data_IF_272741645495
#
_entry.id   IF_272741645495
#
_cell.length_a   1.000
_cell.length_b   1.000
_cell.length_c   1.000
_cell.angle_alpha   90.00
_cell.angle_beta   90.00
_cell.angle_gamma   90.00
#
_symmetry.space_group_name_H-M   'P 1'
#
loop_
_entity.id
_entity.type
_entity.pdbx_description
1 polymer ?
#
# COMPACT_ATOMS: atom_id res chain seq x y z
N UNK A 1 -44.19 -45.24 -44.99
CA UNK A 1 -44.59 -43.80 -44.35
C UNK A 1 -43.90 -43.76 -43.48
N UNK A 2 -42.65 -43.66 -43.28
CA UNK A 2 -41.98 -43.50 -41.90
C UNK A 2 -40.89 -42.05 -42.10
N UNK A 3 -40.63 -41.55 -43.10
CA UNK A 3 -39.25 -40.67 -43.38
C UNK A 3 -39.44 -39.14 -42.72
N UNK A 4 -40.74 -38.53 -42.37
CA UNK A 4 -41.15 -37.23 -42.33
C UNK A 4 -40.87 -36.78 -40.66
N UNK A 5 -41.33 -38.12 -39.84
CA UNK A 5 -41.01 -38.05 -38.29
C UNK A 5 -39.88 -38.57 -37.83
N UNK A 6 -39.09 -39.08 -38.71
CA UNK A 6 -37.50 -38.89 -38.38
C UNK A 6 -36.68 -37.92 -38.80
N UNK A 7 -37.02 -37.12 -39.88
CA UNK A 7 -36.04 -35.84 -40.08
C UNK A 7 -36.34 -34.56 -38.99
N UNK A 8 -38.11 -34.72 -38.68
CA UNK A 8 -38.44 -33.86 -37.65
C UNK A 8 -38.20 -34.11 -36.26
N UNK A 9 -37.65 -35.41 -35.83
CA UNK A 9 -36.55 -35.27 -34.40
C UNK A 9 -35.52 -35.46 -34.45
N UNK A 10 -34.72 -35.32 -35.69
CA UNK A 10 -33.67 -34.88 -35.71
C UNK A 10 -33.28 -33.39 -35.84
N UNK A 11 -34.39 -32.66 -36.78
CA UNK A 11 -33.70 -31.31 -36.89
C UNK A 11 -34.24 -30.52 -35.16
N UNK A 12 -35.33 -31.27 -34.54
CA UNK A 12 -35.58 -30.84 -33.24
C UNK A 12 -34.20 -30.91 -32.39
N UNK A 13 -33.96 -32.17 -32.34
CA UNK A 13 -32.70 -32.52 -31.49
C UNK A 13 -31.17 -31.39 -31.93
N UNK A 14 -30.92 -31.10 -33.18
CA UNK A 14 -30.43 -30.50 -33.54
C UNK A 14 -30.30 -28.80 -33.37
N UNK A 15 -31.39 -28.19 -33.15
CA UNK A 15 -31.92 -27.04 -32.80
C UNK A 15 -31.88 -27.25 -31.57
N UNK A 16 -31.94 -28.52 -30.41
CA UNK A 16 -31.71 -27.86 -28.59
C UNK A 16 -30.19 -27.93 -28.59
N UNK A 17 -29.73 -28.84 -29.32
CA UNK A 17 -28.11 -29.07 -29.31
C UNK A 17 -27.26 -27.41 -29.87
N UNK A 18 -28.28 -26.66 -30.39
CA UNK A 18 -27.34 -25.41 -30.68
C UNK A 18 -27.69 -24.44 -29.92
N UNK A 19 -28.85 -24.54 -29.36
CA UNK A 19 -29.36 -23.68 -27.93
C UNK A 19 -28.33 -24.15 -27.13
N UNK A 20 -28.31 -25.32 -26.77
CA UNK A 20 -27.00 -25.61 -25.43
C UNK A 20 -25.62 -24.76 -25.70
N UNK A 21 -25.35 -25.04 -26.73
CA UNK A 21 -24.01 -24.41 -27.10
C UNK A 21 -24.25 -22.80 -27.01
N UNK A 22 -24.76 -22.21 -27.72
CA UNK A 22 -25.08 -20.99 -27.96
C UNK A 22 -25.51 -20.17 -26.53
N UNK A 23 -25.69 -21.03 -25.62
CA UNK A 23 -25.38 -20.15 -23.79
C UNK A 23 -24.21 -20.73 -23.38
N UNK A 24 -23.00 -20.41 -23.72
CA UNK A 24 -21.90 -20.60 -23.70
C UNK A 24 -21.49 -19.10 -23.95
N UNK A 25 -21.97 -17.97 -24.45
CA UNK A 25 -21.03 -16.73 -24.51
C UNK A 25 -20.52 -16.68 -22.99
N UNK A 26 -19.36 -16.39 -23.44
CA UNK A 26 -18.50 -15.94 -21.87
C UNK A 26 -19.15 -14.61 -21.42
N UNK A 27 -19.82 -14.24 -20.59
CA UNK A 27 -20.23 -12.92 -19.75
C UNK A 27 -18.59 -12.40 -20.35
N UNK A 28 -18.06 -11.35 -21.33
CA UNK A 28 -16.85 -10.80 -21.04
C UNK A 28 -17.19 -9.31 -20.45
N UNK A 29 -16.59 -10.07 -18.87
CA UNK A 29 -16.23 -9.43 -17.59
C UNK A 29 -15.39 -7.83 -18.16
N UNK A 30 -16.16 -7.28 -19.27
CA UNK A 30 -15.93 -5.63 -19.42
C UNK A 30 -15.35 -5.05 -17.28
N UNK A 31 -14.21 -5.57 -17.24
CA UNK A 31 -14.21 -4.77 -15.97
C UNK A 31 -14.01 -3.51 -16.29
N UNK A 32 -15.17 -2.68 -16.15
CA UNK A 32 -14.64 -1.12 -16.29
C UNK A 32 -13.21 -0.45 -15.65
N UNK A 33 -12.75 -0.22 -16.38
CA UNK A 33 -11.57 0.23 -15.64
C UNK A 33 -12.26 1.32 -15.28
N UNK A 34 -12.88 1.57 -13.86
CA UNK A 34 -12.86 2.80 -12.89
C UNK A 34 -11.63 3.23 -13.01
N UNK A 35 -12.21 4.48 -12.60
CA UNK A 35 -11.46 5.74 -12.27
C UNK A 35 -10.18 5.05 -11.02
N UNK A 36 -11.01 4.70 -10.18
CA UNK A 36 -9.94 4.15 -8.87
C UNK A 36 -9.06 3.04 -9.21
N UNK A 37 -8.91 2.17 -10.08
CA UNK A 37 -7.95 1.75 -10.83
C UNK A 37 -7.13 2.41 -11.25
N UNK A 38 -7.17 3.73 -12.13
CA UNK A 38 -6.32 4.48 -12.30
C UNK A 38 -5.36 5.00 -11.45
N UNK A 39 -6.78 5.60 -10.46
CA UNK A 39 -5.84 6.03 -9.12
C UNK A 39 -5.46 5.18 -8.73
N UNK A 40 -5.55 3.92 -8.71
CA UNK A 40 -4.49 3.50 -7.35
C UNK A 40 -2.94 2.93 -8.59
N UNK A 41 -2.92 3.13 -9.59
CA UNK A 41 -1.65 2.87 -10.58
C UNK A 41 -1.05 4.47 -10.12
N UNK A 42 -1.50 5.43 -9.97
CA UNK A 42 -1.22 6.74 -9.96
C UNK A 42 -0.37 7.09 -8.14
N UNK A 43 -1.46 6.17 -7.31
CA UNK A 43 -0.83 6.56 -5.91
C UNK A 43 0.32 5.65 -6.07
N UNK A 44 0.48 4.66 -6.86
CA UNK A 44 1.69 3.53 -6.05
C UNK A 44 3.04 3.87 -7.19
N UNK A 45 2.77 4.80 -8.23
CA UNK A 45 3.89 5.58 -8.80
C UNK A 45 3.95 6.70 -7.83
N UNK A 46 3.42 7.45 -6.80
CA UNK A 46 3.56 8.75 -6.51
C UNK A 46 4.46 7.75 -5.02
N UNK A 47 4.09 6.32 -4.35
CA UNK A 47 4.43 6.38 -3.49
C UNK A 47 5.56 4.96 -3.94
N UNK A 48 5.96 4.76 -4.78
CA UNK A 48 7.63 4.25 -5.72
C UNK A 48 8.74 5.63 -4.98
N UNK A 49 8.05 6.66 -6.43
CA UNK A 49 8.80 7.55 -6.03
C UNK A 49 8.95 8.75 -4.43
N UNK A 50 8.47 8.44 -3.93
CA UNK A 50 8.30 8.77 -2.39
C UNK A 50 9.70 7.94 -1.95
N UNK A 51 9.68 6.36 -1.82
CA UNK A 51 10.72 5.28 -1.48
C UNK A 51 11.87 6.01 -2.22
N UNK A 52 12.25 5.85 -3.43
CA UNK A 52 13.47 6.59 -3.94
C UNK A 52 14.01 7.92 -3.20
N UNK A 53 12.75 8.51 -3.46
CA UNK A 53 13.78 10.28 -2.76
C UNK A 53 13.77 10.23 -1.16
N UNK A 54 13.19 8.93 -0.34
CA UNK A 54 13.81 8.70 0.85
C UNK A 54 15.03 8.07 0.63
N UNK A 55 16.06 7.07 0.05
CA UNK A 55 17.22 6.62 -0.58
C UNK A 55 18.02 8.30 -0.50
N UNK A 56 17.40 9.27 -0.61
CA UNK A 56 18.66 10.30 -0.71
C UNK A 56 18.25 11.06 0.33
N UNK A 57 17.91 10.47 1.53
CA UNK A 57 18.42 11.16 2.63
C UNK A 57 19.77 10.81 3.12
N UNK A 58 20.38 11.84 4.08
CA UNK A 58 22.09 11.13 4.68
C UNK A 58 21.75 10.22 5.24
N UNK A 59 20.79 10.46 6.07
CA UNK A 59 20.94 9.32 7.33
C UNK A 59 20.62 7.96 6.63
N UNK A 60 20.03 8.12 5.70
CA UNK A 60 19.64 6.43 4.84
C UNK A 60 20.52 5.83 4.14
N UNK A 61 21.64 6.96 3.54
CA UNK A 61 23.05 7.03 2.96
C UNK A 61 24.02 5.74 3.61
N UNK A 62 24.11 6.87 4.98
CA UNK A 62 24.80 5.98 5.92
C UNK A 62 24.49 5.48 6.60
N UNK A 63 23.54 4.62 6.55
CA UNK A 63 22.91 3.27 6.94
C UNK A 63 23.08 2.84 6.02
N UNK A 64 22.68 2.78 4.99
CA UNK A 64 23.23 1.77 3.61
C UNK A 64 24.48 1.54 3.45
N UNK A 65 25.36 2.45 3.21
CA UNK A 65 26.79 2.24 3.46
C UNK A 65 27.47 1.26 4.79
N UNK A 66 27.26 1.61 6.18
CA UNK A 66 27.44 1.02 6.99
C UNK A 66 27.19 -0.29 6.98
N UNK A 67 25.84 -0.80 6.18
CA UNK A 67 25.53 -2.31 6.03
C UNK A 67 25.93 -2.97 4.89
N UNK A 68 27.00 -2.04 4.00
CA UNK A 68 27.87 -2.40 2.74
C UNK A 68 26.53 -2.42 1.46
N UNK A 69 25.79 -2.15 1.85
CA UNK A 69 24.60 -1.73 0.72
C UNK A 69 24.62 -0.37 -0.17
N UNK A 70 24.72 -0.64 -1.42
CA UNK A 70 24.58 0.24 -2.33
C UNK A 70 23.43 0.73 -2.96
N UNK A 71 23.32 1.80 -2.63
CA UNK A 71 21.86 2.82 -3.56
C UNK A 71 21.52 1.82 -4.32
N UNK A 72 22.15 1.90 -5.51
CA UNK A 72 21.54 1.43 -6.46
C UNK A 72 21.38 -0.11 -6.66
N UNK A 73 21.56 -0.70 -5.62
CA UNK A 73 21.41 -2.15 -5.21
C UNK A 73 19.72 -2.09 -4.80
N UNK A 74 19.22 -1.15 -3.82
CA UNK A 74 18.21 -0.79 -2.96
C UNK A 74 17.32 0.09 -4.30
N UNK A 75 17.40 0.51 -4.82
CA UNK A 75 16.71 1.20 -6.03
C UNK A 75 16.23 0.39 -6.95
N UNK A 76 17.29 -0.07 -7.66
CA UNK A 76 16.60 -1.72 -8.47
C UNK A 76 15.33 -2.89 -7.76
N UNK A 77 15.91 -2.98 -6.36
CA UNK A 77 14.48 -3.80 -5.79
C UNK A 77 13.45 -3.09 -6.10
N UNK A 78 13.31 -1.86 -5.49
CA UNK A 78 12.24 -0.90 -5.62
C UNK A 78 11.06 -1.08 -6.38
N UNK A 79 12.50 -0.65 -7.55
CA UNK A 79 11.68 -0.72 -8.89
C UNK A 79 11.06 -2.20 -9.60
N UNK A 80 12.00 -3.21 -8.70
CA UNK A 80 11.40 -4.64 -8.88
C UNK A 80 10.48 -4.97 -8.40
N UNK A 81 9.98 -4.30 -7.46
CA UNK A 81 8.72 -4.56 -6.09
C UNK A 81 7.52 -4.58 -7.13
N UNK A 82 6.64 -5.79 -7.25
CA UNK A 82 5.35 -5.70 -7.55
C UNK A 82 4.19 -4.50 -6.83
N UNK A 83 3.12 -4.09 -7.33
CA UNK A 83 2.16 -3.19 -7.03
C UNK A 83 2.09 -3.53 -5.46
N UNK A 84 1.28 -5.05 -5.45
CA UNK A 84 1.45 -5.48 -3.86
C UNK A 84 2.40 -5.51 -3.05
N UNK A 85 2.98 -5.77 -3.26
CA UNK A 85 4.90 -5.92 -2.36
C UNK A 85 4.71 -4.48 -1.93
N UNK A 86 5.13 -3.40 -2.57
CA UNK A 86 5.18 -2.20 -2.03
C UNK A 86 4.31 -1.70 -1.47
N UNK A 87 3.02 -1.71 -1.59
CA UNK A 87 1.92 -1.63 -0.80
C UNK A 87 2.25 -2.25 0.54
N UNK A 88 2.60 -3.46 0.84
CA UNK A 88 2.54 -3.94 1.90
C UNK A 88 4.60 -3.28 2.85
N UNK A 89 4.85 -3.43 2.12
CA UNK A 89 6.22 -3.18 2.25
C UNK A 89 6.20 -1.36 3.01
N UNK A 90 5.47 -0.74 2.38
CA UNK A 90 5.56 1.21 2.91
C UNK A 90 4.40 0.65 4.08
N UNK A 91 3.59 -0.37 3.90
CA UNK A 91 2.66 -0.51 5.50
C UNK A 91 3.40 -0.71 6.81
N UNK A 92 4.52 -1.66 6.74
CA UNK A 92 5.89 -2.32 7.60
C UNK A 92 6.81 -0.99 7.77
N UNK A 93 6.81 -0.23 6.70
CA UNK A 93 7.51 0.87 7.21
C UNK A 93 7.04 2.06 8.01
N UNK A 94 5.88 2.31 7.86
CA UNK A 94 4.90 2.75 8.70
C UNK A 94 5.12 2.53 10.20
N UNK A 95 4.47 1.20 10.42
CA UNK A 95 4.47 0.45 11.67
C UNK A 95 5.99 0.90 12.29
N UNK A 96 6.95 0.53 11.48
CA UNK A 96 8.57 0.92 11.97
C UNK A 96 8.41 2.23 12.72
N UNK A 97 9.07 2.47 13.90
CA UNK A 97 9.14 3.38 14.87
C UNK A 97 9.98 4.76 14.07
N UNK A 98 9.42 5.25 13.51
CA UNK A 98 9.69 6.45 12.84
C UNK A 98 8.91 7.94 13.62
N UNK A 99 10.26 7.64 14.70
CA UNK A 99 9.85 8.47 16.00
C UNK A 99 11.35 8.70 16.34
N UNK A 100 12.15 8.29 16.60
CA UNK A 100 13.56 7.93 16.95
C UNK A 100 14.32 9.11 16.66
N UNK A 101 13.93 10.02 15.63
CA UNK A 101 14.74 11.22 15.36
C UNK A 101 14.66 12.36 16.30
N UNK A 102 15.46 13.62 15.51
CA UNK A 102 15.43 14.64 16.65
C UNK A 102 14.65 15.23 17.07
N UNK A 103 13.06 15.00 16.26
CA UNK A 103 11.67 15.49 16.93
C UNK A 103 11.12 14.85 18.05
N UNK A 104 11.47 13.48 18.08
CA UNK A 104 11.41 12.19 19.06
C UNK A 104 11.99 12.79 20.53
N UNK A 105 13.17 13.25 20.05
CA UNK A 105 13.95 13.52 21.57
C UNK A 105 13.60 14.73 21.71
N UNK A 106 13.40 15.63 20.97
CA UNK A 106 12.73 17.06 21.29
C UNK A 106 11.35 16.84 22.25
N UNK A 107 10.49 16.22 21.44
CA UNK A 107 9.30 15.86 22.27
C UNK A 107 9.62 15.22 23.72
N UNK A 108 10.32 14.14 23.48
CA UNK A 108 10.49 13.13 24.70
C UNK A 108 10.90 14.41 26.04
N UNK A 109 11.94 15.92 25.56
CA UNK A 109 12.36 16.21 26.73
C UNK A 109 11.54 17.32 27.01
N UNK A 110 10.78 17.90 26.39
CA UNK A 110 9.90 18.51 26.72
C UNK A 110 8.75 18.22 27.29
N UNK A 111 8.18 16.67 27.32
CA UNK A 111 7.24 16.02 28.55
C UNK A 111 7.69 15.78 29.36
N UNK A 112 9.35 15.29 29.63
CA UNK A 112 10.28 15.17 30.47
C UNK A 112 10.15 16.45 31.24
N UNK A 113 10.70 18.04 30.99
CA UNK A 113 10.27 19.16 31.55
C UNK A 113 8.71 19.71 32.04
N UNK A 114 7.98 18.94 31.53
CA UNK A 114 6.47 19.85 31.87
C UNK A 114 5.76 18.76 32.65
N UNK A 115 6.40 17.67 33.27
CA UNK A 115 6.19 16.53 34.51
C UNK A 115 7.01 17.62 35.45
N UNK A 116 8.26 17.56 34.85
CA UNK A 116 9.19 18.17 36.06
C UNK A 116 8.84 19.46 36.85
N UNK A 117 8.49 20.39 36.11
CA UNK A 117 7.59 21.80 36.21
C UNK A 117 6.37 21.31 37.52
N UNK A 118 5.45 20.40 36.89
CA UNK A 118 4.14 20.29 36.96
C UNK A 118 4.55 19.70 38.86
N UNK A 119 5.58 18.60 39.09
CA UNK A 119 5.87 18.48 40.35
C UNK A 119 6.33 19.45 40.92
N UNK A 120 7.00 20.55 40.59
CA UNK A 120 7.65 21.60 40.99
C UNK A 120 8.97 21.74 41.76
N UNK A 121 9.78 20.47 40.73
CA UNK A 121 11.39 20.24 40.98
C UNK A 121 11.66 21.08 39.95
N UNK A 122 11.18 21.90 38.91
CA UNK A 122 11.67 23.06 38.16
C UNK A 122 10.88 24.01 37.98
N UNK A 123 11.40 24.77 37.52
CA UNK A 123 10.01 26.11 36.92
C UNK A 123 10.73 26.50 35.51
N UNK A 124 10.08 26.27 34.37
CA UNK A 124 10.81 26.31 32.84
C UNK A 124 9.69 26.77 31.59
N UNK A 125 8.17 26.49 32.47
CA UNK A 125 7.62 26.94 31.65
C UNK A 125 6.26 27.67 32.63
N UNK A 126 6.22 29.20 32.25
CA UNK A 126 5.36 30.17 32.72
C UNK A 126 4.15 29.91 32.68
N UNK A 127 3.52 28.48 31.70
CA UNK A 127 2.11 28.15 31.73
C UNK A 127 1.80 27.16 32.78
N UNK A 128 3.25 26.27 33.05
CA UNK A 128 2.32 25.07 34.09
C UNK A 128 2.34 25.38 35.16
N UNK A 129 1.74 24.66 35.87
CA UNK A 129 1.30 24.93 37.46
C UNK A 129 1.56 23.81 38.31
N UNK A 130 2.50 23.76 39.58
CA UNK A 130 2.33 23.32 40.52
C UNK A 130 1.09 22.32 40.35
N UNK A 131 1.35 21.18 40.75
CA UNK A 131 0.35 19.94 41.34
C UNK A 131 -0.15 20.33 43.01
N UNK A 132 1.08 20.19 43.34
CA UNK A 132 1.14 19.72 44.67
C UNK A 132 1.08 21.26 45.45
N UNK A 133 -0.10 22.23 45.11
CA UNK A 133 -0.05 23.28 46.32
C UNK A 133 -1.47 23.56 47.00
#
# INVERSE_FOLDING_TARGET
MTQSSFFRRLAAMLAVFHVLMVVQVPLANAAMIGTGEVLTEHQQQVDRQQLIAMLDDQQVKDKLLAMGVERDQVENRINNLTSAELAQFNQQLSEAPAGAGVLGVIVLFLVIFIITDMLCATNLFSFVKCINR
#
